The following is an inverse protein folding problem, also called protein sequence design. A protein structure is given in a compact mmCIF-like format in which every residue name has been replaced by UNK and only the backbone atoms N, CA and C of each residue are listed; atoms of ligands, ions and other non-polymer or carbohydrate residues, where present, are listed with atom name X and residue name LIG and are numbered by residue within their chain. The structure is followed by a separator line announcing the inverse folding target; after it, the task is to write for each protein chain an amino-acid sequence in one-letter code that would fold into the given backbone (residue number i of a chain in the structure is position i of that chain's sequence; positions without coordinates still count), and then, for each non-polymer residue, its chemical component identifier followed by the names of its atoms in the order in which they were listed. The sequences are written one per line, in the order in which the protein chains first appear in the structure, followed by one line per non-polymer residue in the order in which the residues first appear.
data_IF_463344739193
#
_entry.id   IF_463344739193
#
_cell.length_a   1.000
_cell.length_b   1.000
_cell.length_c   1.000
_cell.angle_alpha   90.00
_cell.angle_beta   90.00
_cell.angle_gamma   90.00
#
_symmetry.space_group_name_H-M   'P 1'
#
loop_
_entity.id
_entity.type
_entity.pdbx_description
1 polymer ?
#
# COMPACT_ATOMS: atom_id res chain seq x y z
N UNK A 1 -7.91 -1.46 11.70
CA UNK A 1 -7.57 -0.14 12.76
C UNK A 1 -5.90 -0.15 12.85
N UNK A 2 -4.97 0.40 11.73
CA UNK A 2 -3.56 0.89 12.98
C UNK A 2 -3.90 1.76 13.65
N UNK A 3 -3.74 2.14 14.74
CA UNK A 3 -4.04 3.24 15.78
C UNK A 3 -2.07 3.60 15.96
N UNK A 4 -1.91 4.63 15.81
CA UNK A 4 -0.61 4.51 15.86
C UNK A 4 -0.02 4.00 17.57
N UNK A 5 -0.35 2.64 17.62
CA UNK A 5 0.35 2.01 19.05
C UNK A 5 1.36 2.22 18.49
N UNK A 6 2.08 2.83 19.78
CA UNK A 6 3.61 3.38 20.05
C UNK A 6 4.28 2.06 20.24
N UNK A 7 5.37 2.51 21.20
CA UNK A 7 6.29 1.63 21.69
C UNK A 7 5.39 0.17 22.16
N UNK A 8 4.60 0.37 22.85
CA UNK A 8 3.84 -0.90 23.52
C UNK A 8 3.33 -1.66 22.42
N UNK A 9 2.97 -1.45 20.98
CA UNK A 9 2.83 -2.55 20.70
C UNK A 9 3.77 -3.40 19.53
N UNK A 10 5.26 -2.63 19.36
CA UNK A 10 6.60 -3.21 19.71
C UNK A 10 6.71 -4.16 20.20
N UNK A 11 6.31 -4.10 21.66
CA UNK A 11 6.35 -5.03 22.86
C UNK A 11 5.86 -5.86 22.56
N UNK A 12 4.37 -5.81 22.23
CA UNK A 12 3.49 -7.10 22.42
C UNK A 12 3.73 -7.74 21.09
N UNK A 13 3.81 -6.89 19.78
CA UNK A 13 4.30 -7.92 18.76
C UNK A 13 5.61 -8.60 19.06
N UNK A 14 6.41 -8.55 19.85
CA UNK A 14 7.43 -9.20 20.40
C UNK A 14 6.78 -10.41 21.08
N UNK A 15 5.96 -10.02 22.16
CA UNK A 15 5.40 -11.49 22.74
C UNK A 15 4.39 -12.18 22.23
N UNK A 16 3.55 -11.52 21.16
CA UNK A 16 2.28 -12.63 20.07
C UNK A 16 3.65 -13.28 19.40
N UNK A 17 4.80 -12.91 18.67
CA UNK A 17 5.48 -13.86 18.26
C UNK A 17 6.35 -14.77 19.21
N UNK A 18 6.42 -14.98 20.41
CA UNK A 18 6.87 -16.00 21.01
C UNK A 18 5.19 -16.60 21.13
N UNK A 19 4.18 -16.46 21.46
CA UNK A 19 2.72 -17.02 21.51
C UNK A 19 3.00 -17.80 20.24
N UNK A 20 2.89 -17.20 18.99
CA UNK A 20 2.70 -18.20 17.73
C UNK A 20 3.44 -19.14 17.48
N UNK A 21 4.83 -18.53 17.74
CA UNK A 21 5.71 -20.07 17.51
C UNK A 21 5.65 -21.12 18.37
N UNK A 22 5.74 -20.87 19.63
CA UNK A 22 5.65 -22.08 20.99
C UNK A 22 3.94 -22.56 21.06
N UNK A 23 3.06 -21.72 21.19
CA UNK A 23 1.35 -22.20 21.69
C UNK A 23 1.16 -22.81 20.26
N UNK A 24 1.05 -23.53 19.33
CA UNK A 24 0.60 -24.48 18.84
C UNK A 24 -0.58 -23.74 17.86
N UNK A 25 -0.91 -22.49 18.18
CA UNK A 25 -2.25 -22.08 17.27
C UNK A 25 -2.44 -22.07 16.03
N UNK A 26 -3.18 -22.68 15.39
CA UNK A 26 -3.27 -22.77 13.89
C UNK A 26 -3.18 -21.52 13.51
N UNK A 27 -2.23 -20.99 12.57
CA UNK A 27 -2.14 -19.99 12.15
C UNK A 27 -2.64 -19.75 10.77
N UNK A 28 -3.85 -18.88 11.35
CA UNK A 28 -4.76 -18.32 9.99
C UNK A 28 -3.71 -17.01 9.57
N UNK A 29 -3.79 -17.74 8.17
CA UNK A 29 -3.36 -17.27 6.83
C UNK A 29 -2.29 -15.99 7.18
N UNK A 30 -1.24 -16.46 7.23
CA UNK A 30 -0.28 -15.41 6.87
C UNK A 30 0.88 -15.31 5.77
N UNK A 31 1.19 -13.81 5.20
CA UNK A 31 1.32 -13.12 4.30
C UNK A 31 2.42 -14.30 3.69
N UNK A 32 2.14 -14.71 2.49
CA UNK A 32 2.94 -15.49 1.49
C UNK A 32 4.44 -14.45 1.45
N UNK A 33 5.30 -15.31 1.34
CA UNK A 33 6.94 -15.08 1.37
C UNK A 33 7.19 -13.87 0.47
N UNK A 34 6.81 -14.26 -0.46
CA UNK A 34 6.74 -13.39 -1.84
C UNK A 34 6.04 -12.23 -1.47
N UNK A 35 5.04 -11.86 -0.47
CA UNK A 35 4.67 -10.60 -0.18
C UNK A 35 5.65 -9.73 0.83
N UNK A 36 6.12 -10.50 1.95
CA UNK A 36 7.31 -10.24 2.14
C UNK A 36 8.50 -9.48 1.75
N UNK A 37 8.81 -9.97 0.48
CA UNK A 37 9.85 -9.75 0.09
C UNK A 37 9.60 -8.45 -0.85
N UNK A 38 8.63 -8.61 -1.59
CA UNK A 38 7.86 -7.74 -2.24
C UNK A 38 7.42 -6.47 -1.52
N UNK A 39 7.57 -6.47 -0.50
CA UNK A 39 6.93 -5.15 0.83
C UNK A 39 8.24 -4.53 1.26
N UNK A 40 9.54 -5.97 1.29
CA UNK A 40 10.62 -4.86 1.65
C UNK A 40 11.50 -4.06 0.38
N UNK A 41 11.19 -5.29 -1.34
CA UNK A 41 11.42 -4.47 -2.24
C UNK A 41 10.68 -2.65 -2.75
N UNK A 42 9.57 -2.89 -2.69
CA UNK A 42 8.69 -1.47 -2.24
C UNK A 42 8.93 -0.64 -1.56
N UNK A 43 8.67 -0.96 -0.51
CA UNK A 43 8.78 0.10 0.38
C UNK A 43 10.39 0.57 0.70
N UNK A 44 11.44 -0.68 0.76
CA UNK A 44 12.67 -0.03 1.20
C UNK A 44 13.77 -0.09 -0.19
N UNK A 45 13.48 0.58 -1.22
CA UNK A 45 14.41 0.25 -2.22
C UNK A 45 15.83 0.88 -1.73
N UNK A 46 15.65 2.19 -1.00
CA UNK A 46 17.11 2.55 -0.82
C UNK A 46 17.88 1.47 0.17
N UNK A 47 16.99 1.16 0.98
CA UNK A 47 17.94 0.51 2.48
C UNK A 47 18.76 -1.13 1.23
N UNK A 48 18.16 -1.69 0.31
CA UNK A 48 18.48 -2.48 -0.29
C UNK A 48 19.23 -2.13 -1.51
N UNK A 49 18.97 -0.92 -2.18
CA UNK A 49 20.65 -0.39 -3.32
C UNK A 49 21.55 -0.22 -2.45
N UNK A 50 21.50 0.15 -1.78
CA UNK A 50 22.96 0.42 -0.73
C UNK A 50 22.99 -0.85 0.20
N UNK A 51 22.35 -1.02 0.48
CA UNK A 51 22.71 -2.34 1.71
C UNK A 51 23.59 -3.26 0.92
N UNK A 52 22.58 -4.60 -0.04
CA UNK A 52 23.58 -5.32 -0.40
C UNK A 52 24.37 -5.67 -0.97
N UNK A 53 25.22 -4.25 -1.88
CA UNK A 53 25.92 -4.03 -2.39
C UNK A 53 28.02 -4.43 -1.48
N UNK A 54 27.05 -4.95 0.06
CA UNK A 54 28.08 -4.87 1.44
C UNK A 54 28.11 -6.37 1.47
N UNK A 55 27.46 -7.10 0.55
CA UNK A 55 27.22 -8.67 0.55
C UNK A 55 28.55 -8.99 -0.21
N UNK A 56 28.77 -8.16 -1.32
CA UNK A 56 29.46 -8.61 -2.77
C UNK A 56 31.10 -8.06 -2.71
N UNK A 57 31.71 -7.15 -1.58
CA UNK A 57 32.64 -7.02 -1.43
C UNK A 57 33.55 -7.96 -0.78
N UNK A 58 34.54 -8.65 -0.91
CA UNK A 58 35.24 -9.61 -0.18
C UNK A 58 36.30 -8.63 0.87
N UNK A 59 36.17 -7.12 0.98
CA UNK A 59 37.16 -6.52 1.61
C UNK A 59 36.20 -6.23 3.11
N UNK A 60 34.91 -6.35 3.04
CA UNK A 60 33.58 -6.53 3.88
C UNK A 60 33.59 -6.80 4.93
N UNK A 61 33.91 -8.75 4.91
CA UNK A 61 33.55 -10.07 5.44
C UNK A 61 35.27 -10.15 6.21
N UNK A 62 36.12 -9.03 6.73
CA UNK A 62 37.46 -8.35 7.34
C UNK A 62 36.80 -7.46 8.60
N UNK A 63 36.01 -7.12 8.25
CA UNK A 63 35.27 -6.30 9.49
C UNK A 63 34.18 -6.97 10.30
N UNK A 64 34.40 -7.06 11.57
CA UNK A 64 33.82 -8.34 12.19
C UNK A 64 32.21 -7.18 12.38
N UNK A 65 32.03 -6.05 12.91
CA UNK A 65 30.97 -5.45 12.66
C UNK A 65 29.96 -5.92 11.34
N UNK A 66 30.79 -5.73 10.11
CA UNK A 66 29.70 -5.66 8.81
C UNK A 66 29.50 -7.11 9.12
N UNK A 67 30.03 -8.03 8.95
CA UNK A 67 29.83 -9.72 9.14
C UNK A 67 28.61 -9.80 10.13
N UNK A 68 29.24 -9.29 11.21
CA UNK A 68 27.44 -9.35 12.14
C UNK A 68 26.17 -8.68 11.57
N UNK A 69 26.38 -7.93 10.83
CA UNK A 69 25.08 -6.81 10.20
C UNK A 69 24.51 -7.62 9.17
N UNK A 70 25.36 -7.99 8.70
CA UNK A 70 25.16 -8.63 7.21
C UNK A 70 24.34 -10.10 7.84
N UNK A 71 24.94 -10.88 8.66
CA UNK A 71 24.52 -12.24 9.24
C UNK A 71 23.12 -11.77 10.06
N UNK A 72 23.23 -10.60 11.08
CA UNK A 72 21.89 -10.17 11.13
C UNK A 72 20.48 -10.10 10.65
N UNK A 73 21.12 -9.49 9.58
CA UNK A 73 19.98 -9.12 8.47
C UNK A 73 19.19 -10.68 8.11
N UNK A 74 20.29 -11.53 7.67
CA UNK A 74 20.00 -12.75 7.16
C UNK A 74 19.16 -13.48 8.17
N UNK A 75 19.55 -13.73 9.74
CA UNK A 75 19.17 -14.58 10.49
C UNK A 75 17.60 -13.69 10.80
N UNK A 76 17.52 -12.42 10.99
CA UNK A 76 15.84 -12.17 11.23
C UNK A 76 14.93 -11.91 10.10
N UNK A 77 15.92 -11.92 8.31
CA UNK A 77 15.05 -12.15 7.37
C UNK A 77 14.43 -13.71 7.25
N UNK A 78 15.45 -14.55 7.60
CA UNK A 78 15.02 -16.35 8.09
C UNK A 78 13.96 -16.69 8.85
N UNK A 79 13.88 -15.68 10.12
CA UNK A 79 12.82 -15.79 10.63
C UNK A 79 11.66 -15.68 10.36
N UNK A 80 11.64 -14.45 10.04
CA UNK A 80 10.52 -13.69 9.33
C UNK A 80 9.91 -14.94 8.58
N UNK A 81 10.75 -14.96 7.97
CA UNK A 81 10.30 -16.28 6.48
C UNK A 81 9.74 -17.78 7.01
N UNK A 82 10.44 -17.80 8.24
CA UNK A 82 9.95 -19.83 8.75
C UNK A 82 8.79 -19.53 9.53
N UNK A 83 8.65 -18.16 10.22
CA UNK A 83 7.15 -18.04 10.83
C UNK A 83 5.92 -18.78 10.42
N UNK A 84 5.08 -19.54 11.05
CA UNK A 84 3.80 -19.92 10.14
C UNK A 84 3.02 -18.44 10.07
N UNK A 85 2.92 -17.64 10.62
CA UNK A 85 2.21 -16.93 10.70
C UNK A 85 2.93 -15.11 10.48
N UNK A 86 3.64 -15.12 9.20
CA UNK A 86 4.13 -14.50 8.72
C UNK A 86 3.34 -12.80 8.36
N UNK A 87 4.16 -11.67 9.32
CA UNK A 87 3.53 -10.41 9.01
C UNK A 87 4.85 -9.40 8.45
N UNK A 88 4.19 -8.97 7.47
CA UNK A 88 5.09 -8.30 6.76
C UNK A 88 5.91 -6.70 7.74
N UNK A 89 5.41 -6.46 8.80
CA UNK A 89 5.99 -5.49 9.97
C UNK A 89 7.20 -6.43 10.46
N UNK A 90 7.24 -8.03 11.05
CA UNK A 90 8.25 -8.48 11.14
C UNK A 90 9.42 -8.04 10.28
N UNK A 91 9.30 -7.88 8.90
CA UNK A 91 10.45 -6.91 8.43
C UNK A 91 11.25 -6.17 8.78
N UNK A 92 10.50 -4.96 9.82
CA UNK A 92 10.97 -4.07 10.61
C UNK A 92 12.61 -4.11 11.02
N UNK A 93 12.57 -5.10 11.74
CA UNK A 93 13.90 -6.00 12.18
C UNK A 93 14.73 -6.10 11.29
N UNK A 94 14.83 -6.69 10.40
CA UNK A 94 15.45 -6.57 8.99
C UNK A 94 16.18 -5.27 8.44
N UNK A 95 15.07 -4.16 8.31
CA UNK A 95 15.44 -3.26 8.43
C UNK A 95 16.58 -2.48 8.56
N UNK A 96 16.70 -2.68 10.16
CA UNK A 96 17.57 -2.19 11.30
C UNK A 96 19.07 -2.47 10.99
N UNK A 97 19.22 -3.54 10.47
CA UNK A 97 20.92 -4.59 9.79
C UNK A 97 21.00 -3.50 8.60
N UNK A 98 20.21 -3.62 7.86
CA UNK A 98 19.97 -3.43 6.04
C UNK A 98 20.53 -1.87 5.73
N UNK A 99 19.39 -0.90 6.79
CA UNK A 99 20.60 0.47 6.94
C UNK A 99 21.46 1.04 7.41
N UNK A 100 21.95 0.24 8.36
CA UNK A 100 23.34 0.81 9.27
C UNK A 100 24.11 0.16 7.71
N UNK A 101 24.34 -1.16 6.92
CA UNK A 101 24.80 -1.70 6.20
C UNK A 101 24.81 -0.31 5.00
N UNK A 102 23.47 0.07 4.78
CA UNK A 102 23.24 1.39 3.53
C UNK A 102 24.17 2.54 4.06
N UNK A 103 24.16 2.95 5.41
CA UNK A 103 24.97 3.96 5.82
C UNK A 103 26.16 3.63 5.77
N UNK A 104 26.97 2.50 5.54
CA UNK A 104 28.40 2.55 5.59
C UNK A 104 28.90 2.59 4.13
N UNK A 105 27.97 2.39 3.32
CA UNK A 105 28.34 2.61 1.90
C UNK A 105 28.08 4.41 1.43
N UNK A 106 26.59 4.76 1.73
CA UNK A 106 26.29 6.46 1.73
C UNK A 106 27.44 6.81 2.62
N UNK A 107 27.95 7.06 3.56
CA UNK A 107 29.49 8.11 4.17
C UNK A 107 30.56 8.10 3.47
N UNK A 108 30.48 6.89 2.75
CA UNK A 108 31.72 7.02 1.92
C UNK A 108 31.25 7.58 0.58
N UNK A 109 30.77 7.60 0.22
CA UNK A 109 30.23 7.99 -1.45
C UNK A 109 29.07 9.55 -1.10
N UNK A 110 28.63 9.99 -0.32
CA UNK A 110 28.09 11.02 -0.01
C UNK A 110 29.31 12.22 0.79
N UNK A 111 29.91 12.47 0.80
CA UNK A 111 31.03 13.18 1.46
C UNK A 111 31.29 14.40 0.01
N UNK A 112 31.23 15.05 0.66
CA UNK A 112 32.08 17.00 -0.13
C UNK A 112 32.60 16.49 -1.62
N UNK A 113 32.35 16.52 -2.00
CA UNK A 113 32.93 16.34 -3.48
C UNK A 113 34.29 17.46 -3.49
N UNK A 114 35.69 16.63 -4.13
CA UNK A 114 36.84 17.50 -3.84
C UNK A 114 36.35 18.86 -5.09
N UNK A 115 37.16 20.07 -4.44
CA UNK A 115 37.28 21.18 -5.74
C UNK A 115 37.28 20.77 -6.68
N UNK A 116 38.26 20.30 -6.97
CA UNK A 116 38.56 20.17 -8.81
C UNK A 116 37.27 19.50 -10.08
N UNK A 117 36.55 18.35 -9.22
CA UNK A 117 35.24 17.68 -9.41
C UNK A 117 33.72 17.95 -8.97
N UNK A 118 34.35 19.55 -8.21
CA UNK A 118 32.91 19.32 -7.70
C UNK A 118 31.34 19.75 -8.76
N UNK A 119 32.18 20.66 -9.91
CA UNK A 119 31.15 20.93 -10.69
C UNK A 119 30.91 19.68 -11.81
N UNK A 120 31.57 18.98 -11.63
CA UNK A 120 31.31 17.48 -13.19
C UNK A 120 30.24 17.01 -11.76
N UNK A 121 30.43 16.72 -10.73
CA UNK A 121 29.77 15.44 -9.53
C UNK A 121 28.10 15.81 -9.26
N UNK A 122 28.06 17.29 -9.81
CA UNK A 122 26.79 17.74 -8.98
C UNK A 122 25.72 18.24 -10.78
N UNK A 123 27.08 18.38 -12.06
CA UNK A 123 26.04 18.78 -13.05
C UNK A 123 25.65 16.78 -13.61
N UNK A 124 26.35 16.26 -13.28
CA UNK A 124 26.31 14.35 -13.45
C UNK A 124 25.11 14.45 -12.08
N UNK A 125 24.85 14.55 -11.08
CA UNK A 125 24.11 14.44 -10.16
C UNK A 125 22.66 14.66 -10.54
N UNK A 126 22.52 16.37 -10.87
CA UNK A 126 21.41 17.00 -11.53
C UNK A 126 20.57 16.39 -12.63
N UNK A 127 21.82 16.01 -13.67
CA UNK A 127 21.30 15.39 -15.06
C UNK A 127 20.92 13.87 -15.21
N UNK A 128 21.47 12.96 -14.05
CA UNK A 128 20.80 11.70 -13.83
C UNK A 128 19.36 12.06 -12.97
N UNK A 129 19.45 12.94 -11.76
CA UNK A 129 17.97 13.21 -11.08
C UNK A 129 17.13 13.63 -12.25
N UNK A 130 17.27 14.19 -13.04
CA UNK A 130 16.18 14.53 -14.21
C UNK A 130 16.25 13.42 -15.48
N UNK A 131 16.89 12.30 -15.36
CA UNK A 131 16.84 11.60 -15.86
C UNK A 131 15.99 10.06 -14.88
N UNK A 132 15.86 10.15 -14.07
CA UNK A 132 15.68 9.39 -13.23
C UNK A 132 13.99 10.06 -12.72
N UNK A 133 13.88 11.47 -12.79
CA UNK A 133 12.35 11.84 -12.44
C UNK A 133 11.81 11.56 -13.73
N UNK A 134 12.30 11.10 -15.32
CA UNK A 134 11.60 11.15 -16.12
C UNK A 134 11.20 9.86 -16.84
N UNK A 135 12.13 8.69 -16.09
CA UNK A 135 12.10 7.66 -15.77
C UNK A 135 10.44 7.18 -15.07
N UNK A 136 10.67 7.65 -13.70
CA UNK A 136 9.81 7.46 -12.96
C UNK A 136 8.38 7.58 -14.17
N UNK A 137 8.16 9.20 -14.56
CA UNK A 137 7.07 9.62 -15.22
C UNK A 137 6.88 8.69 -16.12
N UNK A 138 7.39 7.70 -16.71
CA UNK A 138 7.46 6.77 -18.04
C UNK A 138 6.49 6.12 -17.30
N UNK A 139 6.82 5.43 -16.49
CA UNK A 139 6.36 4.39 -15.84
C UNK A 139 5.06 4.60 -15.17
N UNK A 140 4.66 5.50 -14.54
CA UNK A 140 3.17 5.97 -13.95
C UNK A 140 3.10 6.14 -15.15
N UNK A 141 3.06 6.86 -16.20
CA UNK A 141 2.05 6.59 -17.49
C UNK A 141 2.01 5.46 -18.19
N UNK A 142 2.96 4.60 -17.92
CA UNK A 142 2.36 3.26 -18.59
C UNK A 142 1.48 2.31 -18.04
N UNK A 143 0.95 2.71 -16.49
CA UNK A 143 -0.35 2.19 -15.90
C UNK A 143 -1.57 2.69 -16.36
N UNK A 144 -1.63 3.18 -17.41
CA UNK A 144 -2.97 4.27 -17.77
C UNK A 144 -3.07 3.88 -18.91
N UNK A 145 -2.32 2.30 -19.52
CA UNK A 145 -2.70 1.84 -20.59
C UNK A 145 -3.23 0.74 -20.75
N UNK A 146 -4.72 1.29 -21.17
CA UNK A 146 -5.66 0.01 -20.92
C UNK A 146 -5.63 -1.48 -22.22
N UNK A 147 -6.58 -2.46 -21.91
CA UNK A 147 -6.40 -3.29 -23.34
C UNK A 147 -5.65 -2.89 -24.32
N UNK A 148 -4.48 -3.81 -23.62
CA UNK A 148 -3.12 -4.40 -24.47
C UNK A 148 -3.65 -5.78 -24.96
N UNK A 149 -3.75 -5.73 -26.70
CA UNK A 149 -4.00 -7.10 -27.04
C UNK A 149 -2.97 -7.26 -27.83
N UNK A 150 -2.02 -8.52 -27.42
CA UNK A 150 -1.34 -8.57 -28.66
C UNK A 150 -1.55 -10.00 -29.07
N UNK A 151 -2.55 -10.18 -30.43
CA UNK A 151 -2.83 -11.21 -30.90
C UNK A 151 -1.56 -12.38 -31.35
N UNK A 152 -1.56 -13.14 -31.04
CA UNK A 152 -0.57 -13.97 -31.19
C UNK A 152 -0.13 -14.26 -32.18
N UNK A 153 -0.89 -13.77 -33.44
CA UNK A 153 -0.31 -13.82 -35.16
C UNK A 153 0.28 -12.31 -35.06
N UNK A 154 0.25 -11.39 -34.41
CA UNK A 154 1.05 -10.37 -35.13
C UNK A 154 2.87 -10.15 -35.04
N UNK A 155 3.15 -9.85 -35.60
CA UNK A 155 4.44 -9.73 -35.57
C UNK A 155 4.98 -8.42 -34.99
N UNK A 156 5.29 -8.56 -33.59
CA UNK A 156 5.90 -7.27 -32.91
C UNK A 156 6.90 -6.36 -33.48
N UNK A 157 7.35 -6.81 -34.26
CA UNK A 157 8.84 -5.87 -35.34
C UNK A 157 8.16 -5.39 -36.03
N UNK A 158 6.85 -5.76 -36.48
CA UNK A 158 5.69 -4.83 -37.74
C UNK A 158 5.07 -3.09 -36.28
N UNK A 159 5.80 -2.83 -36.48
CA UNK A 159 5.10 -1.90 -35.37
C UNK A 159 4.22 -0.55 -35.89
N UNK A 160 4.08 -0.79 -37.37
CA UNK A 160 2.94 0.17 -38.46
C UNK A 160 1.59 -0.56 -38.14
N UNK A 161 2.19 -2.04 -37.89
CA UNK A 161 0.11 -3.31 -37.63
C UNK A 161 -0.26 -2.66 -36.43
N UNK A 162 0.75 -2.44 -35.12
CA UNK A 162 0.15 -2.43 -33.81
C UNK A 162 -1.10 -1.57 -33.79
N UNK A 163 -2.01 -2.03 -33.05
CA UNK A 163 -2.96 -1.03 -32.30
C UNK A 163 -2.16 0.24 -31.19
N UNK A 164 -2.70 1.29 -31.90
CA UNK A 164 -1.74 2.91 -31.16
C UNK A 164 -1.70 2.70 -29.50
N UNK A 165 -2.84 1.92 -29.05
CA UNK A 165 -2.07 1.81 -27.65
C UNK A 165 -0.67 1.02 -27.13
N UNK A 166 -0.94 -0.13 -27.79
CA UNK A 166 0.32 -1.43 -27.61
C UNK A 166 1.41 -0.16 -28.46
N UNK A 167 1.52 0.66 -29.17
CA UNK A 167 2.25 1.45 -29.64
C UNK A 167 2.92 2.43 -29.03
N UNK A 168 2.25 2.98 -28.22
CA UNK A 168 2.57 3.86 -26.60
C UNK A 168 3.04 3.15 -26.22
N UNK A 169 2.69 1.91 -25.70
CA UNK A 169 2.91 0.96 -24.33
C UNK A 169 4.55 0.55 -24.83
N UNK A 170 5.01 0.21 -26.02
CA UNK A 170 5.98 -0.26 -26.21
C UNK A 170 7.48 1.11 -26.40
N UNK A 171 6.98 1.96 -26.80
CA UNK A 171 7.64 2.81 -26.65
C UNK A 171 8.02 3.48 -25.56
N UNK A 172 6.65 3.84 -24.35
CA UNK A 172 7.69 3.91 -22.74
C UNK A 172 8.08 3.03 -22.25
N UNK A 173 7.76 1.10 -22.85
CA UNK A 173 8.55 0.47 -22.19
C UNK A 173 10.37 0.37 -22.39
N UNK A 174 10.23 0.81 -23.97
CA UNK A 174 11.21 1.25 -24.43
C UNK A 174 12.45 2.13 -24.04
N UNK A 175 11.77 3.35 -23.78
CA UNK A 175 12.44 4.47 -22.70
C UNK A 175 12.63 4.19 -21.50
N UNK A 176 11.63 3.74 -20.82
CA UNK A 176 11.96 3.33 -19.29
C UNK A 176 13.18 2.12 -19.32
N UNK A 177 13.31 1.18 -20.14
CA UNK A 177 14.19 0.70 -20.39
C UNK A 177 15.74 1.49 -21.22
N UNK A 178 15.62 2.03 -21.77
CA UNK A 178 16.51 3.46 -22.20
C UNK A 178 17.82 4.30 -21.65
N UNK A 179 16.69 4.49 -20.13
CA UNK A 179 17.36 5.71 -19.36
C UNK A 179 18.04 4.77 -18.40
N UNK A 180 17.79 3.83 -17.92
CA UNK A 180 18.75 3.26 -17.05
C UNK A 180 20.26 2.63 -18.03
N UNK A 181 19.97 2.45 -18.80
CA UNK A 181 21.36 2.12 -19.62
C UNK A 181 21.85 3.36 -20.17
N UNK A 182 21.10 4.41 -20.59
CA UNK A 182 22.34 5.80 -20.28
C UNK A 182 22.83 6.36 -19.21
N UNK A 183 22.00 6.11 -18.11
CA UNK A 183 23.06 6.64 -17.00
C UNK A 183 24.24 5.60 -16.80
N UNK A 184 23.80 4.11 -17.06
CA UNK A 184 25.06 3.45 -17.14
C UNK A 184 26.22 3.81 -18.29
N UNK A 185 25.90 4.19 -19.54
CA UNK A 185 26.77 4.58 -20.43
C UNK A 185 27.58 5.69 -20.21
N UNK A 186 26.76 6.51 -19.61
CA UNK A 186 27.39 7.81 -18.90
C UNK A 186 28.18 7.51 -18.11
N UNK A 187 27.88 7.17 -16.99
CA UNK A 187 28.47 6.74 -16.11
C UNK A 187 30.04 6.49 -16.49
N UNK A 188 29.88 5.38 -17.36
CA UNK A 188 30.85 4.29 -18.11
C UNK A 188 31.92 5.47 -18.54
N UNK A 189 31.32 6.58 -19.17
CA UNK A 189 31.98 7.16 -19.86
C UNK A 189 33.35 8.43 -18.96
N UNK A 190 32.12 8.83 -17.90
CA UNK A 190 32.70 9.74 -17.28
C UNK A 190 33.68 9.15 -16.41
N UNK A 191 33.54 7.96 -15.79
CA UNK A 191 34.15 6.71 -15.06
C UNK A 191 35.26 6.89 -15.76
N UNK A 192 35.49 6.75 -17.04
CA UNK A 192 36.95 6.18 -18.10
C UNK A 192 37.82 7.97 -18.46
N UNK A 193 36.57 9.15 -18.72
CA UNK A 193 37.39 9.84 -19.11
C UNK A 193 38.16 11.11 -18.15
N UNK A 194 37.51 11.13 -16.66
CA UNK A 194 37.63 11.91 -15.85
C UNK A 194 37.84 11.10 -14.56
N UNK A 195 37.33 10.96 -13.74
CA UNK A 195 37.49 10.80 -12.39
C UNK A 195 36.46 9.46 -11.80
N UNK A 196 37.10 8.66 -11.72
CA UNK A 196 36.06 7.67 -11.12
C UNK A 196 35.61 7.39 -9.92
N UNK A 197 36.65 8.58 -9.10
CA UNK A 197 35.36 9.49 -8.03
C UNK A 197 34.10 10.11 -8.17
N UNK A 198 34.61 10.93 -9.09
CA UNK A 198 33.52 11.40 -9.53
C UNK A 198 31.83 11.08 -10.17
N UNK A 199 32.62 9.83 -11.05
CA UNK A 199 31.55 9.21 -11.36
C UNK A 199 30.34 9.07 -10.67
N UNK A 200 31.30 7.74 -9.27
CA UNK A 200 30.10 6.83 -8.28
C UNK A 200 29.68 8.11 -7.43
N UNK A 201 30.09 8.94 -7.19
CA UNK A 201 29.53 10.11 -6.39
C UNK A 201 28.16 11.10 -7.06
N UNK A 202 28.62 11.29 -8.35
CA UNK A 202 27.74 11.76 -9.35
C UNK A 202 26.25 10.46 -9.24
N UNK A 203 26.61 9.54 -9.64
CA UNK A 203 25.31 8.72 -9.12
C UNK A 203 24.90 8.28 -8.08
N UNK A 204 25.89 8.12 -6.64
CA UNK A 204 25.23 8.29 -5.91
C UNK A 204 24.01 9.14 -5.18
N UNK A 205 24.75 10.28 -5.57
CA UNK A 205 24.35 11.33 -4.77
C UNK A 205 22.78 11.46 -5.81
N UNK A 206 22.52 11.42 -6.80
CA UNK A 206 21.43 11.28 -7.76
C UNK A 206 20.00 10.26 -7.54
N UNK A 207 20.88 9.26 -7.35
CA UNK A 207 20.31 7.70 -6.49
C UNK A 207 19.42 8.08 -5.58
N UNK A 208 20.35 8.21 -4.25
CA UNK A 208 20.21 8.73 -3.17
C UNK A 208 19.04 9.77 -3.04
N UNK A 209 18.73 10.92 -3.72
CA UNK A 209 17.90 11.86 -3.64
C UNK A 209 16.94 11.64 -4.16
N UNK A 210 16.88 10.90 -5.78
CA UNK A 210 15.11 10.12 -6.06
C UNK A 210 14.98 8.60 -5.01
N UNK A 211 15.37 8.45 -4.33
CA UNK A 211 15.48 7.65 -3.49
C UNK A 211 14.90 8.01 -1.87
N UNK A 212 15.27 9.42 -1.52
CA UNK A 212 14.42 10.14 -0.42
C UNK A 212 12.99 10.84 -0.94
N UNK A 213 13.13 11.16 -2.36
CA UNK A 213 11.74 11.88 -2.76
C UNK A 213 10.66 10.32 -2.43
N UNK A 214 10.98 8.90 -3.28
CA UNK A 214 10.36 8.02 -3.28
C UNK A 214 10.15 7.73 -2.03
N UNK A 215 10.81 7.55 -0.80
CA UNK A 215 10.74 7.34 0.57
C UNK A 215 9.47 8.31 0.95
N UNK A 216 9.61 9.34 1.16
CA UNK A 216 8.99 10.40 1.32
C UNK A 216 6.98 10.23 0.42
N UNK A 217 7.14 10.45 -0.49
CA UNK A 217 6.44 9.69 -1.55
C UNK A 217 5.05 8.40 -1.02
N UNK A 218 6.60 7.50 -0.81
CA UNK A 218 5.18 6.12 -0.55
C UNK A 218 4.85 6.11 1.27
N UNK A 219 5.84 7.29 1.96
CA UNK A 219 5.43 7.37 3.42
C UNK A 219 4.03 8.13 3.30
N UNK A 220 3.80 9.07 2.21
CA UNK A 220 2.95 10.11 2.85
C UNK A 220 1.51 8.87 2.14
N UNK A 221 1.77 7.14 1.50
CA UNK A 221 0.23 7.02 1.80
C UNK A 221 -0.49 6.79 2.78
N UNK A 222 0.51 7.00 4.13
CA UNK A 222 -0.13 7.57 5.66
C UNK A 222 -1.37 8.13 5.54
N UNK A 223 -1.56 9.39 5.03
CA UNK A 223 -2.37 10.30 4.69
C UNK A 223 -3.10 10.27 3.61
N UNK A 224 -3.08 9.69 2.68
CA UNK A 224 -3.59 9.55 1.40
C UNK A 224 -4.89 8.64 1.90
N UNK A 225 -6.26 8.82 0.78
CA UNK A 225 -7.95 7.99 0.79
C UNK A 225 -7.93 6.72 1.74
N UNK A 226 -8.52 6.62 2.82
CA UNK A 226 -9.23 5.46 3.24
C UNK A 226 -8.88 4.36 2.26
N UNK A 227 -9.35 4.51 1.30
CA UNK A 227 -9.40 3.10 0.69
C UNK A 227 -8.11 2.74 -0.23
N UNK A 228 -7.28 4.14 -0.58
CA UNK A 228 -5.51 3.17 -1.10
C UNK A 228 -5.03 2.76 0.09
N UNK A 229 -5.34 3.25 1.70
CA UNK A 229 -4.68 2.19 2.62
C UNK A 229 -4.92 0.74 2.60
N UNK A 230 -5.81 0.54 2.64
CA UNK A 230 -6.50 -0.83 2.05
C UNK A 230 -5.85 -1.43 1.10
N UNK A 231 -5.20 -1.11 0.21
CA UNK A 231 -4.81 -1.53 -1.00
C UNK A 231 -3.34 -1.63 -0.42
N UNK A 232 -2.30 -1.65 0.70
CA UNK A 232 -0.94 -1.37 0.94
C UNK A 232 -0.69 -2.59 2.02
N UNK A 233 0.14 -3.01 1.41
CA UNK A 233 0.93 -4.68 1.91
C UNK A 233 0.96 -4.60 3.73
N UNK A 234 1.39 -3.00 3.82
CA UNK A 234 1.74 -2.88 5.38
C UNK A 234 0.43 -3.00 6.11
N UNK A 235 -0.68 -3.11 5.71
CA UNK A 235 -2.18 -3.35 6.28
C UNK A 235 -2.55 -4.33 6.09
N UNK A 236 -2.98 -5.25 7.27
CA UNK A 236 -3.20 -6.42 7.44
C UNK A 236 -5.11 -6.63 7.88
N UNK A 237 -5.58 -7.68 7.28
CA UNK A 237 -6.85 -7.51 7.12
C UNK A 237 -7.63 -6.06 6.57
N UNK A 238 -9.03 -6.15 7.28
CA UNK A 238 -9.90 -5.60 6.46
C UNK A 238 -9.48 -4.26 7.08
N UNK A 239 -9.42 -3.02 6.28
CA UNK A 239 -9.40 -1.85 6.52
C UNK A 239 -10.91 -0.85 7.18
N UNK A 240 -11.16 -0.07 8.05
CA UNK A 240 -12.23 1.22 7.97
C UNK A 240 -12.57 1.09 6.42
N UNK A 241 -13.73 0.91 5.56
CA UNK A 241 -14.09 1.32 4.36
C UNK A 241 -14.41 2.95 4.22
N UNK A 242 -15.78 3.16 3.86
CA UNK A 242 -16.10 4.33 3.79
C UNK A 242 -17.26 4.54 5.29
N UNK A 243 -16.78 4.19 6.42
CA UNK A 243 -17.31 3.97 7.69
C UNK A 243 -17.97 5.74 7.90
N UNK A 244 -16.90 6.89 7.49
CA UNK A 244 -17.16 7.92 7.92
C UNK A 244 -18.75 8.24 7.28
N UNK A 245 -18.71 7.97 5.78
CA UNK A 245 -20.09 8.35 4.95
C UNK A 245 -21.11 8.00 5.66
N UNK A 246 -21.19 6.71 6.29
CA UNK A 246 -22.34 5.93 6.72
C UNK A 246 -22.63 6.85 8.78
N UNK A 247 -21.69 6.91 8.73
CA UNK A 247 -22.05 8.06 9.87
C UNK A 247 -22.70 9.43 9.53
N UNK A 248 -22.02 10.20 8.71
CA UNK A 248 -22.52 11.00 7.93
C UNK A 248 -24.02 10.81 8.11
N UNK A 249 -24.75 10.17 7.37
CA UNK A 249 -25.80 9.57 6.42
C UNK A 249 -26.84 9.12 8.02
N UNK A 250 -26.33 8.49 8.90
CA UNK A 250 -26.98 8.32 10.17
C UNK A 250 -27.10 9.68 10.89
N UNK A 251 -26.21 10.46 10.54
CA UNK A 251 -26.54 11.76 11.55
C UNK A 251 -27.00 13.00 10.76
N UNK A 252 -27.31 12.68 9.33
CA UNK A 252 -28.24 13.51 8.99
C UNK A 252 -29.70 13.20 8.70
N UNK A 253 -29.46 11.65 9.19
CA UNK A 253 -31.15 11.15 9.17
C UNK A 253 -31.52 11.39 10.65
N UNK A 254 -30.91 11.16 11.75
CA UNK A 254 -30.76 11.96 12.88
C UNK A 254 -31.65 13.23 13.28
N UNK A 255 -30.75 14.14 12.41
CA UNK A 255 -31.27 15.45 12.24
C UNK A 255 -32.53 16.19 11.70
N UNK A 256 -32.46 15.48 10.54
CA UNK A 256 -34.37 14.92 10.07
C UNK A 256 -35.36 14.68 10.86
N UNK A 257 -35.01 13.70 11.51
CA UNK A 257 -36.37 13.53 12.63
C UNK A 257 -35.98 13.36 13.55
N UNK A 258 -34.99 13.70 14.45
CA UNK A 258 -35.38 14.33 16.02
C UNK A 258 -34.99 15.73 16.18
N UNK A 259 -34.20 16.58 15.08
CA UNK A 259 -33.27 17.59 15.51
C UNK A 259 -32.49 17.59 15.75
N UNK A 260 -31.72 16.56 16.37
CA UNK A 260 -30.23 16.24 16.68
C UNK A 260 -29.29 15.36 15.83
N UNK A 261 -28.34 15.59 15.81
CA UNK A 261 -27.24 14.26 15.21
C UNK A 261 -27.12 13.21 15.67
N UNK A 262 -27.79 12.85 17.33
CA UNK A 262 -27.14 11.59 17.88
C UNK A 262 -28.37 10.81 18.47
N UNK A 263 -29.69 11.50 18.56
CA UNK A 263 -30.98 10.90 19.03
C UNK A 263 -31.51 9.87 18.48
N UNK A 264 -31.29 9.27 16.91
CA UNK A 264 -31.85 8.53 16.25
C UNK A 264 -32.26 6.85 17.01
N UNK A 265 -33.07 6.99 17.03
CA UNK A 265 -33.32 5.71 17.59
C UNK A 265 -33.31 4.21 16.70
N UNK A 266 -32.45 3.67 16.73
CA UNK A 266 -31.88 2.70 15.67
C UNK A 266 -31.69 1.16 15.74
N UNK A 267 -31.93 -0.05 14.90
CA UNK A 267 -31.56 -1.06 15.49
C UNK A 267 -30.57 -1.67 14.30
N UNK A 268 -29.56 -2.52 14.98
CA UNK A 268 -28.28 -3.26 14.25
C UNK A 268 -28.29 -4.55 14.20
N UNK A 269 -28.16 -5.15 13.23
CA UNK A 269 -27.82 -6.59 13.41
C UNK A 269 -26.41 -6.73 12.93
N UNK A 270 -25.65 -6.17 12.61
CA UNK A 270 -24.41 -6.44 12.69
C UNK A 270 -23.57 -6.50 13.69
N UNK A 271 -22.65 -7.44 13.80
CA UNK A 271 -22.19 -7.32 15.23
C UNK A 271 -20.62 -7.45 15.01
N UNK A 272 -19.98 -6.43 14.27
CA UNK A 272 -19.04 -6.17 14.67
C UNK A 272 -18.02 -4.96 15.38
N UNK A 273 -17.05 -5.23 15.91
CA UNK A 273 -16.30 -4.16 16.91
C UNK A 273 -16.41 -3.23 16.34
N UNK A 274 -16.19 -2.89 14.57
CA UNK A 274 -16.50 -1.39 14.12
C UNK A 274 -17.33 -0.76 14.02
N UNK A 275 -18.64 -1.35 13.76
CA UNK A 275 -20.00 -1.28 14.36
C UNK A 275 -20.13 -0.57 15.32
N UNK A 276 -19.76 -1.33 16.75
CA UNK A 276 -19.93 -0.63 17.83
C UNK A 276 -19.47 0.41 18.26
N UNK A 277 -17.73 0.25 17.49
CA UNK A 277 -17.29 1.49 17.84
C UNK A 277 -17.91 3.02 16.79
N UNK A 278 -18.98 3.01 15.89
CA UNK A 278 -18.76 3.84 14.90
C UNK A 278 -20.52 4.55 15.46
N UNK A 279 -21.21 3.61 16.29
CA UNK A 279 -22.12 3.76 17.01
C UNK A 279 -22.08 4.25 18.56
N UNK A 280 -21.12 4.28 18.87
CA UNK A 280 -20.85 4.62 20.35
C UNK A 280 -21.26 5.58 20.77
N UNK A 281 -21.40 6.95 19.82
CA UNK A 281 -22.30 8.05 20.27
C UNK A 281 -23.54 8.11 19.93
N UNK A 282 -24.24 7.55 19.81
CA UNK A 282 -25.89 7.15 19.52
C UNK A 282 -26.49 6.40 20.59
N UNK A 283 -26.73 6.92 21.67
CA UNK A 283 -27.29 6.78 23.18
C UNK A 283 -28.38 6.02 22.69
N UNK A 284 -29.41 5.48 22.00
CA UNK A 284 -30.48 4.85 21.58
C UNK A 284 -30.18 4.28 19.86
N UNK A 285 -29.19 3.55 20.00
CA UNK A 285 -28.66 2.31 19.01
C UNK A 285 -28.69 0.69 20.04
N UNK A 286 -29.44 0.07 19.37
CA UNK A 286 -29.45 -0.88 19.94
C UNK A 286 -28.96 -2.19 18.75
N UNK A 287 -28.43 -2.98 19.08
CA UNK A 287 -27.91 -4.61 18.64
C UNK A 287 -29.03 -5.49 19.02
N UNK A 288 -29.50 -6.05 17.49
CA UNK A 288 -30.90 -6.94 18.04
C UNK A 288 -30.49 -7.80 17.07
N UNK A 289 -29.90 -9.18 16.94
CA UNK A 289 -29.89 -9.85 16.08
C UNK A 289 -30.90 -10.50 15.29
N UNK A 290 -32.38 -10.18 15.90
CA UNK A 290 -33.62 -10.34 15.11
C UNK A 290 -34.25 -9.46 15.30
N UNK A 291 -35.00 -8.29 14.13
CA UNK A 291 -35.71 -7.36 13.77
C UNK A 291 -37.11 -7.94 14.48
N UNK A 292 -37.67 -7.57 14.65
CA UNK A 292 -39.52 -7.87 15.49
C UNK A 292 -40.44 -6.78 14.14
N UNK A 293 -41.13 -7.25 13.16
CA UNK A 293 -41.96 -7.07 12.22
C UNK A 293 -42.64 -5.91 12.97
N UNK A 294 -43.01 -6.19 14.18
CA UNK A 294 -44.16 -5.35 14.86
C UNK A 294 -43.31 -4.00 15.28
N UNK A 295 -42.50 -3.63 15.97
CA UNK A 295 -41.13 -2.74 16.21
C UNK A 295 -40.80 -2.04 14.79
N UNK A 296 -41.90 -1.14 14.10
CA UNK A 296 -40.91 -0.93 12.97
C UNK A 296 -40.13 0.39 13.36
N UNK A 297 -39.04 0.53 13.67
CA UNK A 297 -37.74 1.16 14.08
C UNK A 297 -37.51 2.42 12.64
N UNK A 298 -37.37 3.65 13.15
CA UNK A 298 -37.03 4.41 12.16
C UNK A 298 -35.78 4.42 11.54
N UNK A 299 -34.84 3.52 11.98
CA UNK A 299 -34.00 3.19 10.99
C UNK A 299 -33.12 1.78 11.38
N UNK A 300 -32.96 0.97 10.51
CA UNK A 300 -32.65 -0.55 10.16
C UNK A 300 -31.07 -0.50 10.12
N UNK A 301 -29.69 -1.21 10.52
CA UNK A 301 -28.67 -1.14 9.82
C UNK A 301 -28.48 -2.93 9.41
N UNK A 302 -28.42 -3.51 8.57
CA UNK A 302 -28.16 -5.24 8.14
C UNK A 302 -27.50 -5.29 7.11
N UNK A 303 -26.32 -6.45 7.24
CA UNK A 303 -25.78 -6.85 5.84
C UNK A 303 -26.20 -7.42 4.35
N UNK A 304 -27.53 -7.80 5.09
CA UNK A 304 -28.56 -8.31 3.86
C UNK A 304 -29.38 -7.16 3.45
N UNK A 305 -28.89 -7.21 1.75
CA UNK A 305 -29.92 -6.64 0.91
C UNK A 305 -30.91 -6.07 0.38
N UNK A 306 -31.76 -7.58 1.51
CA UNK A 306 -33.18 -7.93 1.44
C UNK A 306 -33.51 -8.00 2.80
N UNK A 307 -34.29 -6.76 3.29
CA UNK A 307 -35.45 -7.15 4.46
C UNK A 307 -36.51 -8.13 3.79
N UNK A 308 -36.15 -8.56 5.35
CA UNK A 308 -37.10 -10.58 5.26
C UNK A 308 -38.48 -9.56 5.06
N UNK A 309 -39.43 -10.10 4.04
CA UNK A 309 -40.65 -9.97 4.18
C UNK A 309 -41.89 -8.78 3.80
N UNK A 310 -42.33 -8.50 4.73
CA UNK A 310 -43.48 -7.02 4.64
C UNK A 310 -42.67 -5.87 5.10
N UNK A 311 -41.49 -6.10 5.96
CA UNK A 311 -40.84 -4.79 6.12
C UNK A 311 -40.84 -3.98 4.69
N UNK A 312 -39.66 -4.62 3.55
CA UNK A 312 -39.47 -3.85 3.01
C UNK A 312 -40.23 -3.13 2.14
N UNK A 313 -41.33 -3.54 2.12
CA UNK A 313 -42.30 -2.43 1.17
C UNK A 313 -42.21 -0.79 2.52
N UNK A 314 -41.78 -0.75 3.25
CA UNK A 314 -42.06 0.36 4.35
C UNK A 314 -40.54 1.28 4.71
N UNK A 315 -39.35 0.33 3.56
CA UNK A 315 -38.07 1.26 4.28
C UNK A 315 -37.35 0.89 2.71
N UNK A 316 -36.73 2.43 2.82
CA UNK A 316 -35.86 3.01 1.55
C UNK A 316 -34.29 2.25 1.93
N UNK A 317 -33.43 1.25 1.00
CA UNK A 317 -32.09 1.31 1.71
C UNK A 317 -31.00 1.70 1.09
N UNK A 318 -30.39 2.21 1.14
CA UNK A 318 -28.52 2.61 1.02
C UNK A 318 -27.53 1.74 1.30
N UNK A 319 -26.96 1.55 0.52
CA UNK A 319 -25.60 1.14 0.12
C UNK A 319 -24.34 1.50 0.88
N UNK A 320 -23.63 1.10 2.02
CA UNK A 320 -22.81 1.88 2.14
C UNK A 320 -21.30 0.73 2.59
N UNK A 321 -20.28 0.82 2.07
CA UNK A 321 -19.15 -0.12 2.41
C UNK A 321 -18.66 0.15 3.53
N UNK A 322 -18.78 -0.45 4.61
CA UNK A 322 -18.43 -1.01 5.83
C UNK A 322 -16.81 -1.20 6.40
N UNK A 323 -16.38 -2.14 5.44
CA UNK A 323 -15.15 -2.38 5.50
C UNK A 323 -14.47 -2.77 4.07
N UNK A 324 -13.59 -2.98 3.62
CA UNK A 324 -12.26 -2.55 2.51
C UNK A 324 -11.14 -3.76 2.85
N UNK A 325 -11.33 -4.88 1.83
CA UNK A 325 -10.27 -5.48 1.99
C UNK A 325 -9.76 -5.46 0.73
N UNK A 326 -8.47 -6.40 0.89
CA UNK A 326 -7.83 -6.25 -0.65
C UNK A 326 -8.23 -7.68 -1.12
N UNK A 327 -8.44 -7.61 -2.18
CA UNK A 327 -8.70 -8.46 -3.34
C UNK A 327 -7.71 -8.90 -4.54
N UNK A 328 -7.07 -10.01 -4.24
CA UNK A 328 -5.77 -10.32 -5.20
C UNK A 328 -6.35 -11.93 -5.61
N UNK A 329 -7.43 -12.53 -5.54
CA UNK A 329 -8.07 -14.18 -5.91
C UNK A 329 -6.76 -14.90 -5.61
N UNK A 330 -6.33 -14.63 -4.38
CA UNK A 330 -5.63 -15.80 -3.74
C UNK A 330 -3.57 -15.86 -4.32
N UNK A 331 -3.52 -14.50 -5.25
CA UNK A 331 -2.34 -14.38 -5.45
C UNK A 331 -1.27 -13.63 -4.77
N UNK A 332 0.26 -14.17 -4.44
CA UNK A 332 0.45 -13.09 -3.96
C UNK A 332 1.12 -12.64 -3.95
N UNK A 333 1.03 -11.85 -5.66
CA UNK A 333 1.31 -10.20 -6.57
C UNK A 333 0.23 -9.65 -6.38
N UNK A 334 -0.10 -8.23 -6.49
CA UNK A 334 -1.79 -7.42 -6.94
C UNK A 334 -1.55 -7.77 -8.32
N UNK A 335 -2.67 -7.94 -8.79
CA UNK A 335 -3.50 -7.90 -10.11
C UNK A 335 -2.74 -6.49 -10.50
N UNK A 336 -2.70 -6.13 -11.70
CA UNK A 336 -2.26 -4.74 -12.00
C UNK A 336 -0.98 -4.26 -11.32
N UNK A 337 0.18 -5.23 -11.09
CA UNK A 337 0.94 -4.78 -10.21
C UNK A 337 2.08 -3.67 -10.55
N UNK A 338 1.94 -3.17 -11.74
CA UNK A 338 2.29 -1.63 -11.74
C UNK A 338 1.77 -0.36 -11.81
N UNK A 339 0.41 -0.44 -11.76
CA UNK A 339 -0.57 0.36 -11.38
C UNK A 339 -0.69 0.25 -9.54
N UNK A 340 -0.95 -0.43 -9.20
CA UNK A 340 -0.29 -0.85 -7.78
C UNK A 340 0.94 -0.23 -7.14
N UNK A 341 2.11 -0.53 -7.91
CA UNK A 341 3.47 0.10 -7.63
C UNK A 341 3.24 1.63 -7.61
N UNK A 342 2.85 2.42 -8.32
CA UNK A 342 2.97 3.98 -8.50
C UNK A 342 1.81 4.32 -7.93
N UNK A 343 0.53 4.04 -7.77
CA UNK A 343 -0.58 4.46 -7.24
C UNK A 343 -1.50 3.89 -6.00
N UNK A 344 -0.84 2.90 -5.87
CA UNK A 344 -1.38 1.76 -4.84
C UNK A 344 -2.57 1.17 -5.01
N UNK A 345 -3.07 1.80 -6.00
CA UNK A 345 -4.45 0.96 -6.33
C UNK A 345 -4.72 -0.07 -6.80
N UNK A 346 -5.45 -1.18 -6.20
CA UNK A 346 -5.72 -2.52 -6.46
C UNK A 346 -7.21 -2.78 -6.26
N UNK A 347 -7.29 -4.03 -6.57
CA UNK A 347 -9.20 -4.42 -6.60
C UNK A 347 -9.46 -4.54 -4.90
N UNK A 348 -10.38 -4.34 -4.33
CA UNK A 348 -10.63 -4.22 -3.34
C UNK A 348 -12.30 -4.94 -2.89
N UNK A 349 -11.81 -5.77 -2.24
CA UNK A 349 -13.70 -6.48 -1.65
C UNK A 349 -14.32 -5.41 -0.49
N UNK A 350 -15.51 -5.27 -1.12
CA UNK A 350 -16.32 -4.09 0.01
C UNK A 350 -17.04 -5.23 0.80
N UNK A 351 -17.25 -4.96 1.97
CA UNK A 351 -17.94 -5.43 2.90
C UNK A 351 -19.42 -4.44 3.45
N UNK A 352 -20.04 -4.84 2.74
CA UNK A 352 -21.50 -3.87 2.77
C UNK A 352 -22.18 -4.20 3.27
N UNK A 353 -23.07 -3.04 4.15
CA UNK A 353 -23.93 -3.00 5.12
C UNK A 353 -25.04 -2.16 4.02
N UNK A 354 -26.49 -2.38 4.52
CA UNK A 354 -27.57 -1.42 4.01
C UNK A 354 -28.19 -0.58 5.02
N UNK A 355 -27.80 0.49 4.91
CA UNK A 355 -28.83 1.13 5.86
C UNK A 355 -29.86 1.81 5.48
N UNK A 356 -31.11 0.93 6.25
CA UNK A 356 -32.53 1.19 5.72
C UNK A 356 -33.54 2.24 6.62
N UNK A 357 -33.81 2.97 5.81
CA UNK A 357 -34.45 4.59 6.52
C UNK A 357 -35.89 4.06 6.42
N UNK A 358 -36.47 4.70 6.83
CA UNK A 358 -38.32 4.00 6.51
C UNK A 358 -38.88 5.18 5.99
N UNK A 359 -39.39 4.82 4.63
CA UNK A 359 -39.76 5.25 3.79
C UNK A 359 -40.88 6.96 4.05
N UNK A 360 -41.64 6.57 5.13
CA UNK A 360 -42.35 7.21 5.50
C UNK A 360 -41.92 8.81 6.05
N UNK A 361 -40.80 8.90 6.85
CA UNK A 361 -40.10 9.72 7.26
C UNK A 361 -38.91 10.33 6.28
N UNK A 362 -38.92 9.37 5.51
CA UNK A 362 -37.88 9.98 4.10
C UNK A 362 -38.73 9.94 3.07
N UNK A 363 -39.27 11.06 2.72
CA UNK A 363 -40.47 10.81 1.49
C UNK A 363 -39.34 11.32 0.04
N UNK A 364 -38.06 12.19 0.51
CA UNK A 364 -37.23 12.28 -0.74
C UNK A 364 -35.88 11.94 -0.78
N UNK A 365 -35.32 10.52 -0.46
CA UNK A 365 -34.28 9.51 -0.79
C UNK A 365 -34.78 9.38 -2.12
N UNK A 366 -35.33 9.13 -3.01
CA UNK A 366 -35.44 8.47 -4.13
C UNK A 366 -35.41 8.47 -5.61
N UNK A 367 -33.88 9.22 -5.10
CA UNK A 367 -33.02 8.80 -6.81
C UNK A 367 -32.46 7.96 -6.66
N UNK A 368 -33.02 7.33 -7.56
CA UNK A 368 -32.26 6.05 -8.47
C UNK A 368 -31.28 5.05 -7.50
N UNK A 369 -31.56 4.00 -7.83
CA UNK A 369 -30.42 3.22 -8.22
C UNK A 369 -29.67 3.30 -9.59
N UNK A 370 -28.37 3.65 -9.95
CA UNK A 370 -28.40 4.01 -11.00
C UNK A 370 -27.46 2.40 -11.16
N UNK A 371 -27.23 1.94 -11.77
CA UNK A 371 -26.69 0.16 -12.17
C UNK A 371 -24.78 0.45 -12.25
#
# INVERSE_FOLDING_TARGET
MLYPEGISFMLQAFADYFVIWFGGGIAVGGAAIVQVLLALAVYQPFALLFGLPVFFQKRNFNQPLLVFLMCAFLAVLLLAWLNPARQIWMTVWALVPLWLLAGTILSRYLTAPPEQGRVLVWGETVFYLVLLAYWWLNLAKMTTVFGIFISPETNVFDFSSLDPNTQVFLVRLLVTILIPLLILVMTLIIYRGWSRQASFQGVTWAVSLFMVFYLVSTGSGFTADLPQVAGELWVQGPSAGYADELVQAIEEASLQITGTEDQLEMVYQVDTPLVHWLLRNFPYASFEPVINPNQLPPVILNQNFDLAGSLGQFYSGQNHALQLERFWDGRPIPPDFDRWLVYRETPLAKDWVVLWTRSDLFPLYNSSPEE
#
